data_IF_726915879263
#
_entry.id   IF_726915879263
#
_cell.length_a   1.000
_cell.length_b   1.000
_cell.length_c   1.000
_cell.angle_alpha   90.00
_cell.angle_beta   90.00
_cell.angle_gamma   90.00
#
_symmetry.space_group_name_H-M   'P 1'
#
loop_
_entity.id
_entity.type
_entity.pdbx_description
1 polymer ?
#
# COMPACT_ATOMS: atom_id res chain seq x y z
N UNK A 1 -25.01 4.59 4.14
CA UNK A 1 -25.99 4.71 2.25
C UNK A 1 -26.38 3.51 1.95
N UNK A 2 -27.49 2.97 1.81
CA UNK A 2 -28.05 1.38 1.29
C UNK A 2 -27.66 1.61 -0.27
N UNK A 3 -26.65 0.23 -0.49
CA UNK A 3 -25.98 0.49 -1.56
C UNK A 3 -26.85 -0.23 -2.72
N UNK A 4 -28.18 -1.09 -2.34
CA UNK A 4 -29.15 -1.49 -2.95
C UNK A 4 -29.65 -0.09 -3.85
N UNK A 5 -30.13 0.75 -3.09
CA UNK A 5 -31.02 1.98 -3.35
C UNK A 5 -30.17 2.75 -4.63
N UNK A 6 -28.69 2.79 -4.39
CA UNK A 6 -27.91 3.49 -5.21
C UNK A 6 -28.28 2.52 -6.68
N UNK A 7 -28.15 1.56 -6.72
CA UNK A 7 -27.54 0.78 -7.86
C UNK A 7 -28.95 -0.11 -8.10
N UNK A 8 -30.45 0.03 -7.84
CA UNK A 8 -31.23 0.69 -8.50
C UNK A 8 -31.55 1.89 -9.31
N UNK A 9 -31.35 3.05 -8.71
CA UNK A 9 -31.24 4.58 -8.85
C UNK A 9 -30.80 4.36 -10.77
N UNK A 10 -29.29 3.48 -10.80
CA UNK A 10 -28.58 4.07 -11.55
C UNK A 10 -28.51 3.32 -12.71
N UNK A 11 -29.27 1.31 -12.62
CA UNK A 11 -29.54 0.58 -13.70
C UNK A 11 -30.59 -0.19 -13.50
N UNK A 12 -31.82 0.42 -13.12
CA UNK A 12 -32.77 0.26 -12.59
C UNK A 12 -33.10 -1.44 -12.32
N UNK A 13 -34.05 -2.15 -12.59
CA UNK A 13 -34.52 -3.72 -12.12
C UNK A 13 -32.98 -4.64 -12.37
N UNK A 14 -32.70 -4.23 -14.03
CA UNK A 14 -31.76 -5.15 -14.04
C UNK A 14 -30.40 -5.27 -13.84
N UNK A 15 -30.19 -4.31 -12.93
CA UNK A 15 -28.97 -4.27 -12.10
C UNK A 15 -28.99 -5.50 -10.91
N UNK A 16 -30.91 -6.17 -10.69
CA UNK A 16 -30.45 -7.20 -9.23
C UNK A 16 -30.41 -8.66 -10.43
N UNK A 17 -30.51 -8.89 -11.57
CA UNK A 17 -30.08 -10.00 -12.64
C UNK A 17 -28.81 -10.15 -12.74
N UNK A 18 -28.18 -9.41 -13.12
CA UNK A 18 -26.64 -9.62 -13.86
C UNK A 18 -25.38 -9.31 -12.29
N UNK A 19 -24.76 -10.14 -12.19
CA UNK A 19 -23.62 -10.19 -11.81
C UNK A 19 -23.08 -8.72 -12.09
N UNK A 20 -22.17 -7.91 -11.05
CA UNK A 20 -21.67 -6.60 -11.72
C UNK A 20 -20.40 -5.94 -10.38
N UNK A 21 -20.12 -7.18 -9.62
CA UNK A 21 -19.16 -7.32 -8.81
C UNK A 21 -17.73 -7.29 -9.64
N UNK A 22 -16.79 -6.48 -9.55
CA UNK A 22 -15.37 -6.80 -10.27
C UNK A 22 -15.62 -6.09 -11.69
N UNK A 23 -16.64 -5.82 -12.14
CA UNK A 23 -16.69 -5.21 -13.94
C UNK A 23 -16.26 -3.81 -14.16
N UNK A 24 -16.24 -2.92 -12.93
CA UNK A 24 -15.48 -1.54 -12.81
C UNK A 24 -13.74 -1.35 -12.24
N UNK A 25 -13.92 -2.30 -11.70
CA UNK A 25 -12.54 -3.05 -10.67
C UNK A 25 -11.36 -2.19 -11.87
N UNK A 26 -10.79 -1.47 -11.62
CA UNK A 26 -9.67 -0.60 -12.42
C UNK A 26 -8.10 -1.91 -12.03
N UNK A 27 -8.44 -2.61 -11.47
CA UNK A 27 -7.71 -3.87 -10.94
C UNK A 27 -6.57 -3.29 -9.73
N UNK A 28 -5.41 -3.89 -10.07
CA UNK A 28 -4.09 -3.54 -9.40
C UNK A 28 -3.11 -2.57 -10.35
N UNK A 29 -2.85 -1.16 -10.83
CA UNK A 29 -2.79 -0.43 -11.39
C UNK A 29 -1.03 -1.10 -11.91
N UNK A 30 -0.80 -0.90 -13.11
CA UNK A 30 0.03 -1.90 -14.06
C UNK A 30 1.51 -0.71 -13.22
N UNK A 31 2.90 -1.08 -12.75
CA UNK A 31 3.72 -0.56 -12.69
C UNK A 31 4.51 0.03 -13.90
N UNK A 32 4.18 0.21 -14.85
CA UNK A 32 4.50 0.38 -16.07
C UNK A 32 3.81 2.15 -16.15
N UNK A 33 2.72 2.20 -15.69
CA UNK A 33 1.60 3.54 -15.54
C UNK A 33 2.34 4.63 -15.15
N UNK A 34 3.25 4.12 -13.82
CA UNK A 34 3.48 5.40 -12.98
C UNK A 34 4.42 6.78 -13.80
N UNK A 35 3.64 7.30 -13.38
CA UNK A 35 4.51 9.20 -13.72
C UNK A 35 5.79 8.71 -12.97
N UNK A 36 6.91 9.52 -13.57
CA UNK A 36 7.64 10.06 -12.94
C UNK A 36 7.78 10.37 -11.40
N UNK A 37 7.07 11.07 -10.99
CA UNK A 37 6.83 11.72 -9.79
C UNK A 37 6.34 10.52 -8.57
N UNK A 38 5.44 9.68 -9.34
CA UNK A 38 5.07 8.77 -8.38
C UNK A 38 6.08 7.87 -8.08
N UNK A 39 7.20 7.05 -8.93
CA UNK A 39 8.54 7.01 -8.59
C UNK A 39 9.04 7.06 -7.87
N UNK A 40 9.50 8.54 -7.93
CA UNK A 40 10.52 9.36 -6.93
C UNK A 40 9.95 9.14 -5.72
N UNK A 41 8.62 10.00 -5.46
CA UNK A 41 8.44 9.54 -4.20
C UNK A 41 8.13 7.73 -3.73
N UNK A 42 8.00 6.80 -4.16
CA UNK A 42 8.35 5.30 -3.74
C UNK A 42 10.10 5.17 -3.81
N UNK A 43 10.33 5.81 -4.44
CA UNK A 43 12.39 6.06 -4.00
C UNK A 43 12.76 6.45 -2.55
N UNK A 44 11.84 7.37 -2.31
CA UNK A 44 12.52 8.62 -1.43
C UNK A 44 11.84 7.92 0.39
N UNK A 45 10.32 7.53 -0.36
CA UNK A 45 9.90 6.50 1.16
C UNK A 45 10.63 5.33 1.29
N UNK A 46 11.49 4.49 0.18
CA UNK A 46 11.76 2.79 0.41
C UNK A 46 12.96 3.35 1.19
N UNK A 47 13.95 4.33 0.67
CA UNK A 47 15.09 4.99 1.10
C UNK A 47 14.99 5.29 2.18
N UNK A 48 14.18 6.41 3.04
CA UNK A 48 13.75 6.72 4.69
C UNK A 48 13.56 5.37 5.46
N UNK A 49 12.75 4.39 4.75
CA UNK A 49 12.52 3.41 5.58
C UNK A 49 14.02 2.44 5.80
N UNK A 50 14.56 2.36 4.88
CA UNK A 50 15.91 1.48 4.57
C UNK A 50 16.99 2.13 5.84
N UNK A 51 17.28 3.42 5.73
CA UNK A 51 17.91 4.56 6.72
C UNK A 51 17.46 4.01 8.06
N UNK A 52 16.17 4.19 8.15
CA UNK A 52 15.72 4.09 9.80
C UNK A 52 16.35 2.64 10.08
N UNK A 53 15.70 1.23 9.18
CA UNK A 53 16.44 0.24 9.69
C UNK A 53 17.65 0.03 9.90
N UNK A 54 18.30 0.25 9.50
CA UNK A 54 20.23 0.85 9.30
C UNK A 54 20.25 1.33 10.77
N UNK A 55 19.68 1.96 10.84
CA UNK A 55 20.09 3.27 12.19
C UNK A 55 19.68 2.05 13.33
N UNK A 56 18.65 1.28 13.69
CA UNK A 56 18.35 0.58 14.30
C UNK A 56 19.48 -0.91 14.57
N UNK A 57 19.53 -1.13 13.65
CA UNK A 57 20.93 -1.97 13.30
C UNK A 57 22.08 -1.78 14.05
N UNK A 58 22.41 -0.19 14.00
CA UNK A 58 23.48 0.21 14.80
C UNK A 58 23.18 0.41 16.11
N UNK A 59 22.36 1.09 16.61
CA UNK A 59 22.03 0.81 17.84
C UNK A 59 21.86 -0.29 18.39
N UNK A 60 21.40 -1.42 17.61
CA UNK A 60 21.51 -2.63 18.20
C UNK A 60 22.97 -3.64 18.47
N UNK A 61 23.96 -3.27 17.32
CA UNK A 61 24.97 -3.76 17.61
C UNK A 61 25.73 -3.08 18.96
N UNK A 62 25.41 -1.91 19.06
CA UNK A 62 26.18 -1.00 20.23
C UNK A 62 25.69 -1.88 21.46
N UNK A 63 24.44 -2.20 21.84
CA UNK A 63 23.85 -2.47 23.02
C UNK A 63 24.48 -4.06 22.98
N UNK A 64 24.39 -4.88 21.90
CA UNK A 64 25.65 -6.28 22.08
C UNK A 64 27.03 -6.14 22.24
N UNK A 65 27.85 -5.12 22.12
CA UNK A 65 29.34 -4.78 22.22
C UNK A 65 29.20 -3.91 23.94
N UNK A 66 28.14 -3.26 24.49
CA UNK A 66 28.49 -3.36 25.63
C UNK A 66 27.77 -4.35 26.42
N UNK A 67 26.74 -4.73 26.34
CA UNK A 67 26.79 -6.54 27.22
C UNK A 67 27.86 -7.71 27.02
N UNK A 68 28.57 -7.41 26.07
CA UNK A 68 30.03 -8.34 26.05
C UNK A 68 30.68 -7.56 26.59
N UNK A 69 30.90 -6.25 26.89
CA UNK A 69 32.19 -5.84 27.30
C UNK A 69 31.90 -5.72 29.31
N UNK A 70 30.34 -6.27 29.59
CA UNK A 70 29.97 -6.46 30.84
C UNK A 70 30.22 -7.98 31.23
N UNK A 71 30.15 -8.90 30.54
CA UNK A 71 30.17 -10.05 31.18
C UNK A 71 31.98 -10.56 31.37
#
# INVERSE_FOLDING_TARGET
MNRWRTTFRLYGEDAFFEERRGKSSTGRPSEKELSAKKKLKKAEARIKYLEAENELLKKLEELERQARKRS
#
